data_IF_631288174111
#
_entry.id   IF_631288174111
#
_cell.length_a   1.000
_cell.length_b   1.000
_cell.length_c   1.000
_cell.angle_alpha   90.00
_cell.angle_beta   90.00
_cell.angle_gamma   90.00
#
_symmetry.space_group_name_H-M   'P 1'
#
loop_
_entity.id
_entity.type
_entity.pdbx_description
1 polymer ?
#
# COMPACT_ATOMS: atom_id res chain seq x y z
N UNK A 1 12.60 1.24 13.77
CA UNK A 1 11.38 0.43 12.94
C UNK A 1 9.87 1.30 12.72
N UNK A 2 9.98 1.90 13.77
CA UNK A 2 8.45 2.54 14.11
C UNK A 2 7.89 3.54 12.91
N UNK A 3 8.89 4.12 12.24
CA UNK A 3 8.49 5.38 11.79
C UNK A 3 7.88 4.76 10.38
N UNK A 4 7.41 3.48 10.18
CA UNK A 4 7.39 2.98 8.88
C UNK A 4 5.78 2.58 8.88
N UNK A 5 4.89 2.39 9.85
CA UNK A 5 3.76 1.90 10.17
C UNK A 5 2.93 3.52 10.03
N UNK A 6 3.26 5.01 10.23
CA UNK A 6 2.53 5.78 10.04
C UNK A 6 2.11 6.28 8.99
N UNK A 7 3.84 6.21 7.78
CA UNK A 7 3.95 6.91 6.52
C UNK A 7 3.29 6.10 5.63
N UNK A 8 3.41 4.53 6.11
CA UNK A 8 2.28 3.65 5.37
C UNK A 8 1.09 3.84 5.00
N UNK A 9 0.26 4.39 6.35
CA UNK A 9 -1.32 4.44 6.51
C UNK A 9 -1.32 5.95 5.74
N UNK A 10 -0.81 6.74 5.86
CA UNK A 10 -0.62 8.32 4.87
C UNK A 10 -1.31 7.75 3.71
N UNK A 11 -0.82 7.02 3.08
CA UNK A 11 -0.87 6.85 1.77
C UNK A 11 -2.14 6.51 1.30
N UNK A 12 -2.81 5.58 1.52
CA UNK A 12 -4.23 5.07 1.65
C UNK A 12 -5.20 6.48 1.89
N UNK A 13 -5.35 7.63 1.36
CA UNK A 13 -6.22 7.98 1.28
C UNK A 13 -7.71 8.11 0.45
N UNK A 14 -8.47 6.99 1.15
CA UNK A 14 -9.49 6.59 0.51
C UNK A 14 -10.44 7.89 0.13
N UNK A 15 -10.66 7.87 -0.78
CA UNK A 15 -12.32 8.72 -1.70
C UNK A 15 -13.10 9.07 0.25
N UNK A 16 -13.86 10.34 0.09
CA UNK A 16 -14.51 10.71 1.26
C UNK A 16 -16.08 9.76 0.50
N UNK A 17 -16.17 8.72 1.88
CA UNK A 17 -17.40 8.50 2.51
C UNK A 17 -17.61 9.75 3.63
N UNK A 18 -18.67 10.98 3.11
CA UNK A 18 -18.89 11.88 4.15
C UNK A 18 -19.67 10.89 5.16
N UNK A 19 -19.37 9.93 6.25
CA UNK A 19 -19.90 9.79 7.17
C UNK A 19 -19.01 10.28 8.38
N UNK A 20 -19.47 11.52 8.51
CA UNK A 20 -19.01 11.78 10.35
C UNK A 20 -19.47 11.38 11.70
N UNK A 21 -18.63 10.05 11.54
CA UNK A 21 -19.03 9.50 12.86
C UNK A 21 -18.15 10.51 14.06
N UNK A 22 -19.11 11.10 14.76
CA UNK A 22 -18.36 11.49 16.13
C UNK A 22 -17.02 10.39 16.39
N UNK A 23 -15.89 10.84 15.82
CA UNK A 23 -15.22 9.64 16.79
C UNK A 23 -14.49 10.69 17.81
N UNK A 24 -14.30 10.38 18.83
CA UNK A 24 -13.59 10.47 19.38
C UNK A 24 -12.23 10.68 19.73
N UNK A 25 -11.02 12.06 19.62
CA UNK A 25 -9.77 12.01 19.33
C UNK A 25 -9.43 11.27 20.33
N UNK A 26 -8.33 10.43 20.12
CA UNK A 26 -7.90 9.06 21.18
C UNK A 26 -6.50 9.96 21.77
N UNK A 27 -6.43 10.39 23.04
CA UNK A 27 -5.71 10.90 23.68
C UNK A 27 -4.43 9.78 23.77
N UNK A 28 -3.11 10.18 23.70
CA UNK A 28 -1.73 9.51 23.27
C UNK A 28 -1.65 8.58 24.67
N UNK A 29 -2.29 9.41 25.81
CA UNK A 29 -2.41 8.57 27.29
C UNK A 29 -3.41 7.39 27.20
N UNK A 30 -4.06 7.49 26.31
CA UNK A 30 -5.13 6.33 26.45
C UNK A 30 -4.94 5.22 25.94
N UNK A 31 -3.60 5.17 25.12
CA UNK A 31 -3.02 4.47 24.36
C UNK A 31 -2.77 2.74 24.74
N UNK A 32 -2.29 1.71 24.61
CA UNK A 32 -2.03 0.39 25.19
C UNK A 32 -0.45 0.83 25.67
N UNK A 33 0.31 0.38 26.55
CA UNK A 33 2.11 0.31 26.67
C UNK A 33 3.05 0.33 25.18
N UNK A 34 2.18 -0.85 25.11
CA UNK A 34 2.79 -1.12 23.08
C UNK A 34 2.14 -0.18 22.15
N UNK A 35 1.50 0.25 22.13
CA UNK A 35 1.34 1.20 21.51
C UNK A 35 1.89 2.70 21.72
N UNK A 36 2.03 2.84 22.52
CA UNK A 36 2.95 4.21 23.06
C UNK A 36 4.44 3.91 22.81
N UNK A 37 4.80 2.65 22.72
CA UNK A 37 6.32 2.35 22.73
C UNK A 37 6.40 2.48 21.24
N UNK A 38 5.48 2.34 20.53
CA UNK A 38 5.38 2.15 19.40
C UNK A 38 5.54 3.61 18.38
N UNK A 39 4.57 4.15 19.39
CA UNK A 39 4.00 5.47 18.65
C UNK A 39 4.79 6.80 19.09
N UNK A 40 6.33 6.33 20.48
CA UNK A 40 6.57 7.79 20.83
C UNK A 40 7.30 8.63 20.12
N UNK A 41 7.72 8.14 18.71
CA UNK A 41 8.75 9.38 18.41
C UNK A 41 7.48 9.92 17.44
N UNK A 42 6.33 9.64 17.75
CA UNK A 42 4.97 10.69 17.21
C UNK A 42 3.83 11.39 17.83
N UNK A 43 4.52 11.04 19.21
CA UNK A 43 3.53 11.86 20.21
C UNK A 43 3.34 13.18 20.13
N UNK A 44 4.02 13.99 19.39
CA UNK A 44 3.05 15.39 19.30
C UNK A 44 2.84 15.51 18.02
N UNK A 45 2.99 14.53 16.52
CA UNK A 45 2.33 14.68 15.36
C UNK A 45 0.89 13.71 16.05
N UNK A 46 0.62 12.68 16.84
CA UNK A 46 -0.45 11.84 17.50
C UNK A 46 -1.85 13.03 17.61
N UNK A 47 -1.35 14.12 18.74
CA UNK A 47 -2.50 15.14 19.23
C UNK A 47 -2.93 16.12 17.74
N UNK A 48 -1.99 15.92 16.84
CA UNK A 48 -2.46 16.92 15.17
C UNK A 48 -3.21 15.89 14.61
N UNK A 49 -3.42 14.54 14.79
CA UNK A 49 -4.31 13.93 14.02
C UNK A 49 -5.84 13.59 14.08
N UNK A 50 -6.65 13.55 13.18
CA UNK A 50 -8.00 14.42 13.19
C UNK A 50 -8.31 12.15 13.69
N UNK A 51 -9.35 12.08 14.35
CA UNK A 51 -9.71 11.13 15.02
C UNK A 51 -10.03 9.48 13.97
N UNK A 52 -10.46 10.31 12.61
CA UNK A 52 -10.27 9.21 11.74
C UNK A 52 -8.61 8.91 11.28
N UNK A 53 -7.94 9.48 11.41
CA UNK A 53 -6.31 9.35 11.00
C UNK A 53 -6.01 8.34 12.03
N UNK A 54 -6.06 8.64 13.23
CA UNK A 54 -5.66 7.95 14.68
C UNK A 54 -5.77 6.59 14.16
N UNK A 55 -7.53 6.67 14.56
CA UNK A 55 -8.06 4.99 14.13
C UNK A 55 -7.39 3.78 13.45
N UNK A 56 -7.23 4.22 12.07
CA UNK A 56 -6.79 3.90 10.89
C UNK A 56 -5.21 3.58 11.43
N UNK A 57 -4.03 4.19 11.97
CA UNK A 57 -3.07 4.22 12.54
C UNK A 57 -2.64 3.14 13.25
N UNK A 58 -4.34 2.86 14.62
CA UNK A 58 -4.67 1.77 15.87
C UNK A 58 -4.72 0.56 14.92
N UNK A 59 -5.93 0.62 13.78
CA UNK A 59 -6.00 -0.74 13.15
C UNK A 59 -4.96 -1.19 12.66
N UNK A 60 -3.84 -0.57 12.03
CA UNK A 60 -2.47 -1.69 11.43
C UNK A 60 -1.52 -1.64 12.42
N UNK A 61 -1.17 -1.10 13.15
CA UNK A 61 -0.49 -1.36 14.01
C UNK A 61 -1.25 -2.88 15.01
N UNK A 62 -2.15 -2.70 15.14
CA UNK A 62 -2.82 -4.26 15.75
C UNK A 62 -2.69 -5.43 14.28
N UNK A 63 -2.93 -5.15 13.01
CA UNK A 63 -2.52 -5.85 11.98
C UNK A 63 -0.97 -6.18 12.33
N UNK A 64 -0.27 -5.70 12.05
CA UNK A 64 1.05 -5.63 12.07
C UNK A 64 1.56 -6.35 13.52
N UNK A 65 1.08 -6.29 14.79
CA UNK A 65 1.67 -7.10 15.30
C UNK A 65 1.15 -8.54 15.59
N UNK A 66 -0.10 -8.56 14.49
CA UNK A 66 -0.66 -10.28 13.90
C UNK A 66 0.02 -10.57 13.47
N UNK A 67 1.22 -9.73 12.24
CA UNK A 67 1.96 -10.58 11.46
C UNK A 67 2.76 -11.30 11.50
N UNK A 68 3.63 -12.49 11.17
CA UNK A 68 4.59 -13.02 11.29
C UNK A 68 5.69 -12.20 10.64
N UNK A 69 6.90 -12.71 11.57
CA UNK A 69 8.41 -11.88 11.03
C UNK A 69 8.78 -11.96 10.04
N UNK A 70 8.34 -13.13 9.28
CA UNK A 70 8.47 -13.03 7.35
C UNK A 70 7.78 -11.65 7.20
N UNK A 71 6.28 -11.83 7.58
CA UNK A 71 5.04 -11.12 6.67
C UNK A 71 5.45 -9.54 6.86
N UNK A 72 5.92 -9.33 8.24
CA UNK A 72 6.19 -8.07 8.40
C UNK A 72 7.80 -7.61 7.83
N UNK A 73 8.30 -8.63 7.62
CA UNK A 73 9.83 -8.12 6.19
C UNK A 73 9.46 -8.10 5.37
N UNK A 74 8.48 -8.71 4.49
CA UNK A 74 7.85 -8.31 3.46
C UNK A 74 7.09 -7.15 3.73
N UNK A 75 6.71 -6.34 4.15
CA UNK A 75 5.80 -5.16 4.12
C UNK A 75 6.76 -4.05 4.39
N UNK A 76 8.11 -4.31 5.27
CA UNK A 76 8.76 -3.31 5.40
C UNK A 76 9.47 -3.34 4.29
N UNK A 77 9.81 -3.77 3.57
CA UNK A 77 10.27 -4.01 1.82
C UNK A 77 9.52 -3.11 1.03
N UNK A 78 8.40 -3.69 0.75
CA UNK A 78 7.45 -2.80 0.22
C UNK A 78 7.35 -1.79 0.80
N UNK A 79 7.64 -1.12 1.73
CA UNK A 79 7.60 0.38 2.32
C UNK A 79 8.68 0.81 1.54
N UNK A 80 10.06 -0.03 1.76
CA UNK A 80 11.55 0.78 1.12
C UNK A 80 10.96 1.06 -0.03
N UNK A 81 10.14 0.04 -0.94
CA UNK A 81 10.11 0.48 -2.18
C UNK A 81 9.31 1.95 -2.74
N UNK A 82 8.33 1.81 -1.69
CA UNK A 82 7.09 2.65 -1.59
C UNK A 82 7.83 4.34 -1.62
N UNK A 83 8.70 4.08 -0.63
CA UNK A 83 9.72 5.48 -0.41
C UNK A 83 10.80 6.34 -1.37
N UNK A 84 10.93 4.92 -2.31
CA UNK A 84 11.77 5.51 -3.71
C UNK A 84 11.08 6.24 -4.37
N UNK A 85 9.78 6.25 -4.83
CA UNK A 85 8.78 6.44 -5.09
C UNK A 85 8.62 8.32 -5.49
N UNK A 86 8.95 8.92 -6.80
CA UNK A 86 8.73 10.08 -6.35
C UNK A 86 7.42 10.66 -6.44
N UNK A 87 6.95 11.77 -6.06
CA UNK A 87 5.72 12.26 -5.54
C UNK A 87 5.07 12.10 -6.72
N UNK A 88 5.05 12.47 -8.11
CA UNK A 88 4.56 11.90 -9.56
C UNK A 88 4.09 10.31 -9.68
N UNK A 89 5.10 9.56 -9.41
CA UNK A 89 4.69 8.49 -9.21
C UNK A 89 3.71 7.70 -8.22
N UNK A 90 4.29 8.03 -7.21
CA UNK A 90 2.82 7.88 -5.72
C UNK A 90 1.36 8.40 -6.92
N UNK A 91 1.73 9.62 -6.72
CA UNK A 91 -0.07 10.03 -7.58
C UNK A 91 -0.13 9.08 -8.48
N UNK A 92 0.27 8.74 -9.56
CA UNK A 92 0.22 8.33 -10.92
C UNK A 92 -0.13 6.80 -10.31
N UNK A 93 0.37 6.49 -8.56
CA UNK A 93 -0.47 5.05 -8.53
C UNK A 93 -1.76 5.25 -7.93
N UNK A 94 -1.70 6.50 -7.12
CA UNK A 94 -3.23 6.49 -6.10
C UNK A 94 -4.22 6.44 -7.44
N UNK A 95 -3.98 7.26 -8.52
CA UNK A 95 -5.37 7.40 -9.62
C UNK A 95 -4.77 6.35 -10.54
N UNK A 96 -4.30 4.92 -10.55
CA UNK A 96 -4.43 3.95 -10.72
C UNK A 96 -5.44 3.21 -9.92
N UNK A 97 -5.00 2.92 -8.53
CA UNK A 97 -6.08 2.39 -7.50
C UNK A 97 -7.30 2.95 -7.65
N UNK A 98 -7.35 4.22 -7.49
CA UNK A 98 -8.56 4.84 -7.82
C UNK A 98 -9.92 4.61 -8.70
N UNK A 99 -9.01 4.62 -9.96
CA UNK A 99 -9.70 3.83 -11.35
C UNK A 99 -10.29 2.17 -11.05
N UNK A 100 -9.32 1.61 -10.45
CA UNK A 100 -9.65 0.31 -10.67
C UNK A 100 -10.68 -0.12 -9.10
N UNK A 101 -10.62 0.75 -7.97
CA UNK A 101 -11.99 0.78 -7.06
C UNK A 101 -13.07 1.10 -7.79
N UNK A 102 -13.02 1.88 -8.80
CA UNK A 102 -14.30 2.14 -9.70
C UNK A 102 -14.67 1.63 -10.58
N UNK A 103 -13.65 0.21 -11.22
CA UNK A 103 -14.19 -0.72 -11.85
C UNK A 103 -15.42 -1.45 -10.95
N UNK A 104 -16.13 -2.43 -12.25
CA UNK A 104 -17.22 -3.31 -11.78
C UNK A 104 -16.86 -3.89 -11.22
N UNK A 105 -17.18 -5.27 -10.17
CA UNK A 105 -16.73 -6.41 -9.59
C UNK A 105 -16.44 -7.32 -10.72
N UNK A 106 -17.11 -7.25 -11.84
CA UNK A 106 -16.68 -8.66 -13.18
C UNK A 106 -15.47 -8.47 -13.52
N UNK A 107 -14.96 -6.80 -13.41
CA UNK A 107 -13.71 -6.46 -14.31
C UNK A 107 -12.71 -6.61 -13.32
N UNK A 108 -13.07 -6.24 -12.36
CA UNK A 108 -11.70 -6.81 -11.08
C UNK A 108 -11.75 -7.73 -11.21
N UNK A 109 -12.70 -8.36 -11.09
CA UNK A 109 -12.30 -10.27 -11.01
C UNK A 109 -11.33 -10.71 -12.13
N UNK A 110 -11.72 -10.06 -12.97
CA UNK A 110 -10.88 -10.69 -14.63
C UNK A 110 -9.62 -10.16 -14.56
N UNK A 111 -9.41 -8.69 -13.81
CA UNK A 111 -8.02 -7.98 -14.12
C UNK A 111 -7.32 -9.34 -12.57
N UNK A 112 -7.57 -9.40 -11.75
CA UNK A 112 -7.01 -10.53 -10.60
C UNK A 112 -6.96 -11.67 -11.58
N UNK A 113 -7.95 -12.47 -12.00
CA UNK A 113 -7.63 -13.70 -12.58
C UNK A 113 -6.33 -13.63 -13.86
N UNK A 114 -6.15 -12.15 -14.94
CA UNK A 114 -5.29 -12.26 -15.38
C UNK A 114 -4.11 -12.02 -14.64
N UNK A 115 -4.04 -11.19 -13.85
CA UNK A 115 -2.60 -11.43 -12.70
C UNK A 115 -2.05 -12.64 -12.40
N UNK A 116 -3.17 -12.84 -11.83
CA UNK A 116 -2.44 -14.67 -11.37
C UNK A 116 -2.05 -15.46 -12.10
N UNK A 117 -2.59 -15.68 -13.81
CA UNK A 117 -2.31 -16.44 -15.18
C UNK A 117 -0.75 -15.68 -14.97
N UNK A 118 -0.91 -14.77 -15.33
CA UNK A 118 0.63 -14.02 -15.81
C UNK A 118 1.59 -14.56 -14.50
N UNK A 119 1.36 -14.61 -13.58
CA UNK A 119 2.47 -14.61 -11.99
C UNK A 119 2.55 -16.41 -11.93
N UNK A 120 1.75 -16.94 -12.83
CA UNK A 120 1.59 -18.56 -12.74
C UNK A 120 2.67 -18.67 -13.57
N UNK A 121 3.16 -18.01 -15.07
CA UNK A 121 3.64 -18.39 -15.68
C UNK A 121 5.10 -18.68 -15.62
N UNK A 122 6.19 -19.50 -16.11
CA UNK A 122 7.55 -19.13 -15.90
C UNK A 122 8.38 -18.16 -16.41
N UNK A 123 9.44 -17.66 -15.45
CA UNK A 123 10.10 -16.18 -15.73
C UNK A 123 10.55 -16.52 -17.12
N UNK A 124 11.01 -16.98 -17.69
CA UNK A 124 11.24 -16.98 -19.15
C UNK A 124 9.71 -16.45 -20.06
N UNK A 125 8.96 -17.27 -19.48
CA UNK A 125 7.30 -16.63 -20.63
C UNK A 125 6.96 -14.88 -19.76
N UNK A 126 7.44 -15.07 -18.83
CA UNK A 126 6.93 -13.64 -18.13
C UNK A 126 7.62 -12.47 -19.09
N UNK A 127 9.09 -12.48 -18.83
CA UNK A 127 10.00 -11.63 -19.46
C UNK A 127 9.88 -11.14 -21.24
N UNK A 128 9.24 -12.67 -21.70
CA UNK A 128 8.75 -12.52 -23.32
C UNK A 128 7.72 -11.80 -23.45
N UNK A 129 6.79 -12.21 -22.48
CA UNK A 129 5.45 -10.84 -22.54
C UNK A 129 5.77 -9.61 -22.27
N UNK A 130 6.58 -9.13 -21.24
CA UNK A 130 6.68 -8.08 -20.80
C UNK A 130 7.48 -7.18 -21.95
N UNK A 131 8.56 -7.69 -22.52
CA UNK A 131 9.13 -7.09 -23.90
C UNK A 131 7.92 -7.14 -25.24
N UNK A 132 7.36 -7.82 -25.00
CA UNK A 132 6.32 -7.43 -26.10
C UNK A 132 5.56 -6.70 -25.83
N UNK A 133 4.79 -6.61 -24.81
CA UNK A 133 4.03 -5.70 -24.41
C UNK A 133 4.84 -3.93 -24.04
N UNK A 134 6.27 -3.80 -23.80
CA UNK A 134 6.68 -2.62 -24.04
C UNK A 134 6.98 -2.64 -25.85
N UNK A 135 7.24 -3.61 -26.53
CA UNK A 135 7.46 -3.04 -27.84
C UNK A 135 6.38 -2.80 -28.51
N UNK A 136 5.48 -2.92 -28.27
CA UNK A 136 4.16 -2.71 -28.84
C UNK A 136 3.52 -1.42 -28.43
N UNK A 137 3.33 -1.05 -27.33
CA UNK A 137 2.95 0.31 -26.20
C UNK A 137 4.18 1.76 -27.43
N UNK A 138 3.15 2.53 -27.88
CA UNK A 138 3.74 3.68 -28.34
C UNK A 138 4.71 4.70 -27.01
N UNK A 139 5.46 5.40 -27.71
CA UNK A 139 6.30 6.16 -26.72
C UNK A 139 5.27 6.90 -25.60
N UNK A 140 4.24 7.26 -26.24
CA UNK A 140 2.89 8.36 -25.47
C UNK A 140 2.16 7.47 -24.65
N UNK A 141 2.46 6.09 -24.33
CA UNK A 141 1.88 5.36 -22.98
C UNK A 141 2.38 4.54 -22.72
N UNK A 142 3.87 5.10 -22.47
CA UNK A 142 4.89 4.45 -21.37
C UNK A 142 3.87 4.76 -19.89
N UNK A 143 4.24 3.59 -19.39
CA UNK A 143 3.77 4.08 -17.84
C UNK A 143 4.57 4.43 -16.93
N UNK A 144 3.93 5.53 -16.33
CA UNK A 144 4.92 6.98 -15.07
C UNK A 144 5.35 5.93 -14.36
N UNK A 145 4.83 4.81 -13.63
CA UNK A 145 5.25 3.90 -12.78
C UNK A 145 5.99 2.66 -13.81
N UNK A 146 7.26 2.51 -13.53
CA UNK A 146 7.96 1.01 -14.09
C UNK A 146 7.54 -0.04 -13.16
N UNK A 147 7.21 -1.56 -13.82
CA UNK A 147 6.63 -2.40 -13.06
C UNK A 147 8.07 -2.83 -12.12
N UNK A 148 8.98 -2.76 -12.06
CA UNK A 148 10.21 -2.66 -11.61
C UNK A 148 10.38 -2.29 -10.20
N UNK A 149 9.56 -1.13 -10.02
CA UNK A 149 9.62 0.16 -9.10
C UNK A 149 7.98 -0.18 -7.86
N UNK A 150 7.70 -1.31 -9.09
CA UNK A 150 6.33 -1.47 -7.41
C UNK A 150 6.31 -2.35 -6.33
N UNK A 151 5.74 -2.03 -5.56
CA UNK A 151 6.19 -2.91 -4.01
C UNK A 151 5.66 -4.21 -4.58
N UNK A 152 6.65 -5.52 -4.68
CA UNK A 152 6.51 -6.75 -5.45
C UNK A 152 6.05 -7.78 -4.39
N UNK A 153 5.34 -8.48 -4.14
CA UNK A 153 5.39 -9.49 -3.08
C UNK A 153 6.41 -10.62 -3.72
N UNK A 154 7.65 -11.05 -3.46
CA UNK A 154 8.23 -11.97 -3.77
C UNK A 154 7.23 -13.12 -3.26
N UNK A 155 6.97 -14.40 -4.45
CA UNK A 155 6.33 -15.59 -3.71
C UNK A 155 7.18 -16.12 -3.46
N UNK A 156 6.89 -16.79 -2.20
CA UNK A 156 7.49 -18.14 -1.87
C UNK A 156 7.58 -19.15 -2.68
N UNK A 157 9.14 -19.74 -3.50
CA UNK A 157 9.27 -20.08 -4.07
C UNK A 157 9.15 -21.56 -2.99
N UNK A 158 8.33 -22.85 -3.68
CA UNK A 158 8.15 -24.09 -2.71
C UNK A 158 9.58 -24.47 -2.70
#
# INVERSE_FOLDING_TARGET
MNKFIICAMFVFNTVAFAQESEQKIIGFSELTKEQQQQLQPYQDEWSNLSAKQQQQILTGLTKWNQLSADEQARVEQRFRQWRRLTTREREALRSMFADYQQMSPHRQRQLQRAYRRFHSLPMERRIELRNQFQRSLPSSRQPIVKPATLPTVKKKEP
#
